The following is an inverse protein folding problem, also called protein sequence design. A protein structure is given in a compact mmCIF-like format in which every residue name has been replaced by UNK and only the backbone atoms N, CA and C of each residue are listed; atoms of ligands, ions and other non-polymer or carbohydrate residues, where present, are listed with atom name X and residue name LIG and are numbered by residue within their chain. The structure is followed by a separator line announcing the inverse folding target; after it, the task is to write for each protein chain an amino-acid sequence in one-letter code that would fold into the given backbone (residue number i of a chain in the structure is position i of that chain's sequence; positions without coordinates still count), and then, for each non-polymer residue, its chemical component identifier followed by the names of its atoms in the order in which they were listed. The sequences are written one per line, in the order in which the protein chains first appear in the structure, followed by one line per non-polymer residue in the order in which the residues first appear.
data_IF_295974246092
#
_entry.id   IF_295974246092
#
_cell.length_a   1.000
_cell.length_b   1.000
_cell.length_c   1.000
_cell.angle_alpha   90.00
_cell.angle_beta   90.00
_cell.angle_gamma   90.00
#
_symmetry.space_group_name_H-M   'P 1'
#
loop_
_entity.id
_entity.type
_entity.pdbx_description
1 polymer ?
#
# COMPACT_ATOMS: atom_id res chain seq x y z
N UNK A 1 -4.81 10.08 1.57
CA UNK A 1 -5.43 9.63 0.26
C UNK A 1 -4.25 8.73 -0.50
N UNK A 2 -2.84 9.58 -0.30
CA UNK A 2 -1.75 7.99 -0.77
C UNK A 2 -1.22 8.14 0.31
N UNK A 3 -1.55 8.24 1.78
CA UNK A 3 -0.91 7.59 2.85
C UNK A 3 -2.51 6.24 3.54
N UNK A 4 -3.42 6.57 2.99
CA UNK A 4 -4.28 5.93 2.95
C UNK A 4 -4.55 4.51 2.24
N UNK A 5 -4.16 4.89 1.23
CA UNK A 5 -3.49 4.05 -0.27
C UNK A 5 -2.37 3.03 0.10
N UNK A 6 -1.39 3.57 0.47
CA UNK A 6 -0.59 2.14 1.16
C UNK A 6 -0.68 1.65 2.67
N UNK A 7 -1.63 2.16 3.31
CA UNK A 7 -2.22 1.33 4.16
C UNK A 7 -3.44 0.43 4.01
N UNK A 8 -4.27 0.92 3.28
CA UNK A 8 -5.75 -0.22 2.71
C UNK A 8 -5.50 -1.10 1.48
N UNK A 9 -4.69 -0.47 0.62
CA UNK A 9 -4.27 -1.18 -0.60
C UNK A 9 -3.33 -2.21 -0.58
N UNK A 10 -1.86 -1.30 -0.14
CA UNK A 10 -0.59 -1.57 -0.57
C UNK A 10 -0.64 -2.81 0.77
N UNK A 11 -1.29 -2.83 1.70
CA UNK A 11 -1.61 -4.32 2.49
C UNK A 11 -2.33 -5.41 1.94
N UNK A 12 -2.41 -5.41 0.90
CA UNK A 12 -3.53 -6.30 0.34
C UNK A 12 -2.12 -7.10 -0.48
N UNK A 13 -1.20 -6.56 -1.80
CA UNK A 13 -0.23 -7.46 -1.73
C UNK A 13 0.70 -7.63 -0.55
N UNK A 14 1.24 -7.18 0.40
CA UNK A 14 1.96 -7.13 1.42
C UNK A 14 1.42 -8.26 1.65
N UNK A 15 0.09 -8.47 2.46
CA UNK A 15 -0.41 -9.85 3.18
C UNK A 15 -0.14 -11.02 2.10
N UNK A 16 -0.52 -10.44 0.36
CA UNK A 16 -0.84 -11.59 -0.45
C UNK A 16 0.64 -12.26 -0.63
N UNK A 17 1.67 -11.64 -0.55
CA UNK A 17 3.31 -11.86 -0.84
C UNK A 17 3.87 -12.66 0.35
N UNK A 18 3.73 -11.78 1.80
CA UNK A 18 4.18 -12.83 2.88
C UNK A 18 3.47 -14.58 2.94
N UNK A 19 1.78 -14.20 3.18
CA UNK A 19 1.22 -15.44 2.88
C UNK A 19 1.15 -16.66 1.73
N UNK A 20 1.09 -16.44 0.67
CA UNK A 20 0.44 -16.59 -0.69
C UNK A 20 1.48 -18.23 -0.97
N UNK A 21 2.68 -17.58 -1.27
CA UNK A 21 3.94 -18.33 -1.94
C UNK A 21 4.54 -18.77 -0.79
N UNK A 22 4.82 -20.30 -0.55
CA UNK A 22 4.94 -20.91 0.27
C UNK A 22 6.49 -20.58 0.85
N UNK A 23 7.12 -19.94 -0.11
CA UNK A 23 8.73 -19.73 0.56
C UNK A 23 8.55 -18.58 1.54
N UNK A 24 7.42 -17.45 1.43
CA UNK A 24 7.24 -16.54 2.21
C UNK A 24 6.61 -16.96 3.43
N UNK A 25 5.22 -17.46 3.30
CA UNK A 25 4.88 -18.36 4.31
C UNK A 25 5.77 -18.88 5.32
N UNK A 26 6.58 -19.44 4.91
CA UNK A 26 7.57 -20.39 5.98
C UNK A 26 8.49 -19.15 6.43
N UNK A 27 9.14 -18.25 5.49
CA UNK A 27 9.94 -17.39 6.05
C UNK A 27 9.35 -16.80 7.35
N UNK A 28 8.01 -15.73 7.24
CA UNK A 28 7.39 -15.35 7.58
C UNK A 28 6.93 -15.83 9.50
N UNK A 29 6.38 -17.08 9.13
CA UNK A 29 5.95 -18.42 10.12
C UNK A 29 7.42 -18.20 10.95
N UNK A 30 8.62 -18.18 10.90
CA UNK A 30 9.31 -18.55 11.70
C UNK A 30 10.25 -17.49 12.26
N UNK A 31 10.33 -16.30 11.25
CA UNK A 31 11.01 -15.07 12.00
C UNK A 31 10.10 -14.58 12.80
N UNK A 32 8.63 -14.15 12.64
CA UNK A 32 7.52 -13.62 13.35
C UNK A 32 7.72 -14.00 14.95
N UNK A 33 7.64 -15.40 15.23
CA UNK A 33 7.59 -15.16 16.76
C UNK A 33 9.09 -14.64 17.05
N UNK A 34 10.33 -15.03 16.54
CA UNK A 34 11.45 -15.09 16.66
C UNK A 34 11.66 -13.05 17.34
N UNK A 35 11.14 -12.28 16.32
CA UNK A 35 10.79 -11.02 16.61
C UNK A 35 10.18 -10.86 17.76
N UNK A 36 9.24 -10.99 17.66
CA UNK A 36 8.00 -11.11 18.90
C UNK A 36 8.50 -11.54 20.07
N UNK A 37 9.15 -12.91 20.64
CA UNK A 37 9.25 -13.63 21.78
C UNK A 37 11.03 -13.11 22.23
N UNK A 38 11.62 -12.92 21.20
CA UNK A 38 13.36 -12.64 21.49
C UNK A 38 14.11 -13.58 20.76
N UNK A 39 15.14 -13.10 20.55
CA UNK A 39 16.48 -14.48 19.43
C UNK A 39 16.44 -15.27 20.22
N UNK A 40 16.37 -15.52 21.60
CA UNK A 40 16.74 -16.82 22.57
C UNK A 40 15.24 -17.35 23.20
N UNK A 41 14.34 -17.25 21.52
CA UNK A 41 13.28 -18.40 22.11
C UNK A 41 13.43 -19.83 21.61
N UNK A 42 13.31 -20.96 22.87
CA UNK A 42 13.77 -22.35 22.56
C UNK A 42 13.08 -23.05 21.17
N UNK A 43 14.02 -23.48 20.69
CA UNK A 43 13.51 -24.02 19.53
C UNK A 43 12.25 -24.61 19.55
N UNK A 44 12.03 -25.19 20.57
CA UNK A 44 10.33 -26.41 20.56
C UNK A 44 9.05 -25.23 20.31
N UNK A 45 9.64 -24.23 21.42
CA UNK A 45 8.65 -23.28 21.33
C UNK A 45 8.52 -22.23 20.00
N UNK A 46 9.63 -22.23 19.75
CA UNK A 46 9.46 -21.89 18.05
C UNK A 46 8.73 -22.31 16.98
N UNK A 47 9.15 -23.51 17.00
CA UNK A 47 8.65 -24.70 15.74
C UNK A 47 6.71 -24.41 16.44
N UNK A 48 6.45 -24.65 17.39
CA UNK A 48 5.12 -24.44 17.84
C UNK A 48 4.31 -23.24 17.46
N UNK A 49 5.12 -22.15 17.48
CA UNK A 49 4.34 -20.95 17.25
C UNK A 49 4.80 -21.12 15.64
N UNK A 50 5.30 -21.22 14.77
CA UNK A 50 6.43 -21.01 13.23
C UNK A 50 4.74 -22.02 12.77
N UNK A 51 4.34 -23.11 13.16
CA UNK A 51 3.34 -24.22 12.79
C UNK A 51 1.97 -23.33 13.26
N UNK A 52 1.54 -22.46 14.51
CA UNK A 52 0.59 -21.94 14.83
C UNK A 52 0.56 -20.72 13.84
N UNK A 53 1.18 -19.68 13.47
CA UNK A 53 1.41 -18.69 12.67
C UNK A 53 0.80 -19.33 10.97
N UNK A 54 1.62 -19.92 11.08
CA UNK A 54 1.39 -20.35 9.39
C UNK A 54 0.16 -20.40 9.23
N UNK A 55 -0.32 -21.53 9.81
CA UNK A 55 -1.56 -22.01 9.75
C UNK A 55 -2.84 -21.07 9.70
N UNK A 56 -2.37 -19.91 10.61
CA UNK A 56 -3.83 -18.60 11.12
C UNK A 56 -3.70 -17.64 10.10
N UNK A 57 -2.18 -17.32 9.15
CA UNK A 57 -2.53 -16.11 8.48
C UNK A 57 -2.17 -17.40 6.97
N UNK A 58 -1.68 -18.18 6.63
CA UNK A 58 -2.72 -18.45 5.29
C UNK A 58 -3.76 -18.87 4.97
N UNK A 59 -4.40 -19.11 6.08
CA UNK A 59 -5.99 -19.14 6.15
C UNK A 59 -7.33 -18.29 5.86
N UNK A 60 -6.27 -17.22 6.16
CA UNK A 60 -6.52 -15.54 6.32
C UNK A 60 -6.68 -14.98 5.10
N UNK A 61 -5.75 -15.36 4.16
CA UNK A 61 -5.52 -14.84 2.47
C UNK A 61 -6.83 -13.88 1.73
N UNK A 62 -8.40 -15.03 2.07
CA UNK A 62 -9.70 -14.17 2.18
C UNK A 62 -9.65 -12.86 2.43
N UNK A 63 -9.34 -12.46 3.80
CA UNK A 63 -9.65 -11.49 4.76
C UNK A 63 -9.17 -10.28 3.90
N UNK A 64 -7.68 -10.51 3.19
CA UNK A 64 -7.31 -8.98 2.41
C UNK A 64 -7.99 -9.48 1.07
N UNK A 65 -8.59 -10.06 0.44
CA UNK A 65 -9.14 -10.48 -1.31
C UNK A 65 -8.30 -11.45 -1.89
N UNK A 66 -7.47 -12.02 -1.22
CA UNK A 66 -6.16 -12.63 -1.85
C UNK A 66 -6.68 -13.94 -2.40
N UNK A 67 -6.93 -14.51 -3.88
CA UNK A 67 -7.64 -15.87 -3.97
C UNK A 67 -6.84 -16.35 -5.02
N UNK A 68 -7.25 -17.55 -6.02
CA UNK A 68 -6.71 -17.64 -6.75
C UNK A 68 -6.99 -16.73 -8.51
N UNK A 69 -8.03 -16.41 -8.38
CA UNK A 69 -8.60 -15.25 -8.66
C UNK A 69 -8.24 -14.02 -8.75
N UNK A 70 -7.52 -13.40 -8.05
CA UNK A 70 -7.06 -11.98 -7.80
C UNK A 70 -5.36 -11.64 -7.56
N UNK A 71 -5.27 -13.03 -7.53
CA UNK A 71 -3.79 -13.09 -7.49
C UNK A 71 -2.69 -12.11 -7.99
N UNK A 72 -3.18 -12.52 -9.54
CA UNK A 72 -2.88 -11.49 -11.01
C UNK A 72 -2.41 -10.49 -10.77
N UNK A 73 -4.23 -9.81 -10.04
CA UNK A 73 -4.12 -8.40 -10.27
C UNK A 73 -3.60 -7.64 -8.98
N UNK A 74 -3.70 -8.60 -7.85
CA UNK A 74 -2.59 -7.82 -6.86
C UNK A 74 -0.97 -7.99 -6.96
N UNK A 75 -0.40 -9.11 -7.66
CA UNK A 75 1.28 -9.28 -8.09
C UNK A 75 1.30 -8.07 -9.22
N UNK A 76 0.24 -8.03 -10.19
CA UNK A 76 0.55 -6.43 -11.26
C UNK A 76 0.61 -5.28 -10.30
N UNK A 77 -0.26 -5.24 -9.32
CA UNK A 77 -0.61 -3.84 -8.68
C UNK A 77 0.70 -3.88 -8.00
N UNK A 78 1.22 -4.36 -7.34
CA UNK A 78 3.08 -4.03 -6.56
C UNK A 78 3.74 -3.91 -7.97
N UNK A 79 3.85 -4.63 -9.38
CA UNK A 79 4.86 -4.55 -10.02
C UNK A 79 4.69 -2.87 -10.64
N UNK A 80 3.47 -2.69 -10.50
CA UNK A 80 3.21 -1.26 -11.25
C UNK A 80 3.58 -0.60 -10.27
N UNK A 81 3.46 -0.71 -8.90
CA UNK A 81 3.78 0.50 -7.86
C UNK A 81 5.36 0.79 -7.84
N UNK A 82 6.23 -0.60 -8.20
CA UNK A 82 7.53 -0.79 -8.25
C UNK A 82 7.97 0.02 -9.28
N UNK A 83 7.35 -0.09 -10.52
CA UNK A 83 7.81 0.82 -11.63
C UNK A 83 7.63 2.50 -11.60
N UNK A 84 6.51 2.64 -11.20
CA UNK A 84 5.64 3.95 -10.63
C UNK A 84 7.04 4.63 -9.63
N UNK A 85 6.56 4.30 -8.69
CA UNK A 85 7.89 4.64 -7.91
C UNK A 85 9.79 4.77 -7.88
N UNK A 86 10.24 3.70 -8.84
CA UNK A 86 11.38 3.85 -9.84
C UNK A 86 11.59 5.12 -10.74
N UNK A 87 10.23 5.44 -11.66
CA UNK A 87 10.38 6.73 -11.99
C UNK A 87 10.48 7.95 -10.86
N UNK A 88 9.56 7.40 -9.74
CA UNK A 88 9.33 8.99 -8.92
C UNK A 88 10.72 9.40 -8.60
N UNK A 89 11.32 8.17 -7.82
CA UNK A 89 12.60 8.83 -7.38
C UNK A 89 13.78 9.16 -8.03
N UNK A 90 13.32 9.05 -9.39
CA UNK A 90 14.73 9.48 -10.15
C UNK A 90 14.26 10.54 -10.28
N UNK A 91 13.62 11.28 -9.62
CA UNK A 91 12.81 13.14 -9.71
C UNK A 91 12.86 13.80 -8.43
N UNK A 92 12.61 13.10 -7.60
CA UNK A 92 12.20 13.44 -6.10
C UNK A 92 12.83 12.62 -5.11
N UNK A 93 13.35 13.06 -3.70
CA UNK A 93 13.42 12.52 -2.43
C UNK A 93 12.31 11.37 -2.03
N UNK A 94 11.46 12.69 -2.04
CA UNK A 94 9.94 11.63 -0.99
C UNK A 94 8.41 12.19 -2.53
N UNK A 95 7.63 10.88 -2.12
CA UNK A 95 6.51 11.39 -2.96
C UNK A 95 6.24 12.92 -3.26
N UNK A 96 6.48 13.95 -2.38
CA UNK A 96 5.98 14.99 -2.23
C UNK A 96 6.65 16.02 -2.68
N UNK A 97 8.27 16.09 -2.91
CA UNK A 97 9.53 16.25 -3.02
C UNK A 97 10.53 16.28 -2.26
N UNK A 98 10.63 17.05 -1.84
CA UNK A 98 12.15 17.18 -0.77
C UNK A 98 12.31 16.75 0.75
N UNK A 99 10.69 17.10 1.18
CA UNK A 99 10.23 16.43 2.65
C UNK A 99 9.71 15.34 2.75
N UNK A 100 9.82 14.38 3.81
CA UNK A 100 8.70 13.27 3.98
C UNK A 100 7.76 13.78 4.51
N UNK A 101 6.64 12.84 3.96
CA UNK A 101 5.19 13.09 4.49
C UNK A 101 4.37 12.20 4.62
N UNK A 102 3.62 11.57 5.33
CA UNK A 102 2.63 10.47 6.02
C UNK A 102 2.91 9.24 4.84
N UNK A 103 2.57 9.75 3.61
CA UNK A 103 2.65 8.86 2.13
C UNK A 103 3.62 8.39 2.29
N UNK A 104 5.37 8.72 2.56
CA UNK A 104 5.94 8.23 2.60
C UNK A 104 6.42 7.20 3.81
N UNK A 105 6.02 7.57 5.15
CA UNK A 105 6.12 6.47 6.34
C UNK A 105 5.43 5.37 5.62
N UNK A 106 3.91 5.23 5.44
CA UNK A 106 2.59 4.21 4.88
C UNK A 106 3.39 3.54 4.05
N UNK A 107 4.36 3.89 2.59
CA UNK A 107 4.67 3.26 1.96
C UNK A 107 5.93 2.70 2.23
N UNK A 108 6.82 3.32 3.36
CA UNK A 108 7.93 2.44 3.91
C UNK A 108 7.19 1.19 4.40
N UNK A 109 6.54 1.33 5.54
CA UNK A 109 5.61 0.60 5.98
C UNK A 109 5.93 -0.50 5.61
N UNK A 110 4.82 -0.66 4.34
CA UNK A 110 4.46 -1.49 3.35
C UNK A 110 6.08 -2.19 2.95
N UNK A 111 6.77 -1.60 2.19
CA UNK A 111 8.20 -1.89 1.46
C UNK A 111 9.06 -2.47 2.26
N UNK A 112 9.14 -1.98 3.46
CA UNK A 112 9.85 -2.81 4.65
C UNK A 112 10.32 -4.06 4.97
N UNK A 113 8.96 -4.18 4.46
CA UNK A 113 8.19 -5.67 4.40
C UNK A 113 8.51 -6.20 3.22
N UNK A 114 7.90 -6.08 1.97
CA UNK A 114 7.77 -6.71 1.35
C UNK A 114 9.49 -6.70 0.46
N UNK A 115 10.14 -5.49 0.97
CA UNK A 115 11.97 -5.67 0.36
C UNK A 115 12.57 -6.39 1.40
N UNK A 116 12.73 -5.59 2.97
CA UNK A 116 13.41 -5.88 3.78
C UNK A 116 13.78 -7.16 4.52
N UNK A 117 12.04 -7.58 4.21
CA UNK A 117 11.39 -9.54 4.96
C UNK A 117 10.86 -10.45 3.98
N UNK A 118 10.51 -10.14 3.17
CA UNK A 118 9.73 -11.59 2.08
C UNK A 118 10.58 -11.62 1.10
N UNK A 119 10.79 -13.25 0.85
CA UNK A 119 11.67 -13.06 -0.48
C UNK A 119 11.88 -12.99 -1.48
N UNK A 120 10.47 -13.09 -2.09
CA UNK A 120 9.82 -13.00 -3.27
C UNK A 120 9.97 -11.55 -3.96
N UNK A 121 8.82 -10.82 -3.15
CA UNK A 121 8.79 -9.70 -3.69
C UNK A 121 9.64 -8.85 -3.63
N UNK A 122 10.95 -9.11 -2.53
CA UNK A 122 12.36 -8.86 -2.64
C UNK A 122 13.23 -8.89 -4.05
N UNK A 123 12.95 -9.95 -4.41
CA UNK A 123 13.46 -10.03 -5.65
C UNK A 123 13.31 -9.89 -6.75
N UNK A 124 11.67 -9.34 -6.73
CA UNK A 124 10.78 -9.07 -7.60
C UNK A 124 11.65 -7.20 -7.95
N UNK A 125 11.30 -6.69 -6.59
CA UNK A 125 11.79 -5.46 -6.51
C UNK A 125 13.69 -5.37 -6.97
N UNK A 126 14.23 -6.14 -6.51
CA UNK A 126 15.70 -6.11 -6.68
C UNK A 126 16.14 -6.36 -8.56
N UNK A 127 15.13 -6.59 -9.04
CA UNK A 127 15.12 -7.11 -10.28
C UNK A 127 14.63 -5.54 -11.34
N UNK A 128 13.63 -4.76 -10.94
CA UNK A 128 12.76 -3.64 -11.73
C UNK A 128 12.79 -2.72 -10.84
N UNK A 129 13.09 -2.57 -9.74
CA UNK A 129 13.01 -1.19 -8.87
C UNK A 129 14.44 -0.69 -7.79
N UNK A 130 15.34 -0.77 -8.65
CA UNK A 130 16.87 -0.16 -7.44
C UNK A 130 16.78 1.05 -6.52
N UNK A 131 16.40 1.63 -7.29
CA UNK A 131 16.00 2.86 -6.43
C UNK A 131 15.20 3.03 -5.59
N UNK A 132 13.96 2.12 -5.73
CA UNK A 132 12.98 1.70 -4.47
C UNK A 132 13.62 1.15 -3.31
N UNK A 133 14.27 -0.09 -4.21
CA UNK A 133 15.30 -0.93 -2.76
C UNK A 133 16.28 -0.01 -1.92
N UNK A 134 17.06 0.83 -2.66
CA UNK A 134 17.84 1.76 -2.06
C UNK A 134 16.85 2.97 -0.87
N UNK A 135 16.00 3.35 -1.60
CA UNK A 135 15.29 4.47 -0.99
C UNK A 135 14.68 3.71 0.43
N UNK A 136 14.45 2.31 0.28
CA UNK A 136 13.52 1.65 1.82
C UNK A 136 14.71 1.74 2.38
N UNK A 137 15.89 1.49 2.53
CA UNK A 137 17.52 1.86 2.86
C UNK A 137 17.22 2.81 4.03
N UNK A 138 17.19 3.51 3.03
CA UNK A 138 17.75 5.41 3.16
C UNK A 138 16.24 5.39 4.08
N UNK A 139 14.84 5.00 4.16
CA UNK A 139 14.34 5.90 5.00
C UNK A 139 14.15 4.78 6.17
N UNK A 140 15.09 3.58 6.79
CA UNK A 140 14.87 3.17 8.05
C UNK A 140 15.62 4.39 9.10
N UNK A 141 16.51 4.84 8.53
CA UNK A 141 16.92 6.11 9.63
C UNK A 141 16.74 7.39 8.79
N UNK A 142 15.90 8.37 8.99
CA UNK A 142 16.30 9.98 8.42
C UNK A 142 16.38 10.73 9.79
N UNK A 143 17.31 10.15 10.98
CA UNK A 143 17.91 11.30 12.04
C UNK A 143 19.39 12.17 11.22
N UNK A 144 18.95 13.33 11.54
CA UNK A 144 19.80 14.57 11.29
C UNK A 144 18.67 15.17 10.23
N UNK A 145 17.93 14.38 9.28
CA UNK A 145 17.36 14.98 8.50
C UNK A 145 16.48 16.02 8.88
N UNK A 146 16.92 17.36 8.85
CA UNK A 146 16.27 18.75 8.96
C UNK A 146 15.05 18.97 7.42
N UNK A 147 13.97 19.39 7.89
CA UNK A 147 12.71 19.56 6.53
C UNK A 147 12.81 21.04 6.61
N UNK A 148 12.70 21.65 5.81
CA UNK A 148 12.29 22.86 5.33
C UNK A 148 10.74 23.06 4.67
N UNK A 149 10.42 24.47 5.16
CA UNK A 149 9.08 24.95 4.47
C UNK A 149 9.02 24.56 2.91
N UNK A 150 9.99 25.21 2.09
CA UNK A 150 10.25 25.04 1.06
C UNK A 150 10.62 23.90 -0.12
N UNK A 151 10.52 22.69 0.82
CA UNK A 151 10.68 21.06 0.57
C UNK A 151 9.81 20.81 0.26
N UNK A 152 8.38 21.06 -0.19
CA UNK A 152 7.34 20.68 -0.52
C UNK A 152 6.82 21.24 -2.20
N UNK A 153 8.08 20.80 -2.52
CA UNK A 153 8.70 21.35 -3.87
C UNK A 153 8.35 20.26 -5.25
N UNK A 154 7.52 19.28 -5.13
CA UNK A 154 6.99 17.91 -6.50
C UNK A 154 6.23 19.06 -7.30
N UNK A 155 6.66 18.80 -8.46
CA UNK A 155 6.24 19.24 -9.66
C UNK A 155 4.75 18.91 -9.44
N UNK A 156 3.58 19.23 -9.16
CA UNK A 156 2.27 18.37 -9.52
C UNK A 156 2.02 18.01 -10.74
N UNK A 157 2.20 18.65 -11.92
CA UNK A 157 2.20 18.52 -13.42
C UNK A 157 3.19 17.43 -13.82
N UNK A 158 3.87 16.68 -12.89
CA UNK A 158 4.92 15.63 -13.38
C UNK A 158 4.61 14.77 -13.66
N UNK A 159 4.83 13.54 -14.20
CA UNK A 159 4.02 12.69 -15.40
C UNK A 159 4.39 11.54 -14.25
N UNK A 160 5.68 11.41 -13.48
CA UNK A 160 5.94 10.19 -12.06
C UNK A 160 4.73 10.30 -11.05
N UNK A 161 3.99 11.52 -10.49
CA UNK A 161 3.36 11.74 -9.74
C UNK A 161 1.89 11.52 -10.58
N UNK A 162 1.64 12.22 -11.38
CA UNK A 162 0.40 11.51 -11.97
C UNK A 162 0.40 10.25 -12.82
N UNK A 163 1.11 9.23 -13.14
CA UNK A 163 1.57 7.94 -12.78
C UNK A 163 0.86 7.38 -11.69
N UNK A 164 1.36 7.78 -10.07
CA UNK A 164 1.24 7.28 -9.18
C UNK A 164 -0.56 7.43 -9.13
N UNK A 165 -0.87 8.73 -9.23
CA UNK A 165 -2.21 9.01 -9.23
C UNK A 165 -3.28 7.72 -9.85
N UNK A 166 -2.67 7.65 -11.46
CA UNK A 166 -3.63 7.02 -12.06
C UNK A 166 -3.80 5.40 -11.63
N UNK A 167 -2.34 4.94 -10.92
CA UNK A 167 -2.47 3.76 -10.53
C UNK A 167 -3.81 3.79 -9.13
N UNK A 168 -3.68 4.81 -8.38
CA UNK A 168 -4.45 5.01 -7.11
C UNK A 168 -6.07 4.75 -7.38
N UNK A 169 -5.98 5.92 -8.56
CA UNK A 169 -8.00 6.07 -9.29
C UNK A 169 -7.99 4.15 -9.72
N UNK A 170 -7.04 4.19 -10.58
CA UNK A 170 -7.89 2.49 -11.21
C UNK A 170 -7.91 1.59 -10.50
N UNK A 171 -7.33 1.65 -9.27
CA UNK A 171 -6.94 0.41 -8.17
C UNK A 171 -8.45 0.52 -7.07
N UNK A 172 -7.37 1.60 -6.27
CA UNK A 172 -8.16 1.89 -5.06
C UNK A 172 -9.29 2.55 -4.93
N UNK A 173 -9.29 3.39 -5.51
CA UNK A 173 -10.77 4.42 -5.96
C UNK A 173 -11.86 3.77 -5.83
N UNK A 174 -12.01 2.71 -7.06
CA UNK A 174 -13.00 1.79 -7.30
C UNK A 174 -13.33 0.70 -6.18
N UNK A 175 -12.47 0.52 -5.49
CA UNK A 175 -12.44 -0.34 -3.88
C UNK A 175 -13.15 0.47 -2.97
N UNK A 176 -12.80 1.51 -2.75
CA UNK A 176 -12.59 2.38 -1.58
C UNK A 176 -14.63 2.52 -1.69
N UNK A 177 -14.73 3.40 -2.69
CA UNK A 177 -16.10 3.75 -3.09
C UNK A 177 -17.23 2.59 -3.31
N UNK A 178 -16.77 1.34 -3.54
CA UNK A 178 -17.68 -0.09 -3.89
C UNK A 178 -18.01 -0.69 -2.28
N UNK A 179 -16.42 -0.43 -0.99
CA UNK A 179 -16.53 -0.84 0.24
C UNK A 179 -17.64 0.45 0.85
N UNK A 180 -17.44 1.41 0.34
CA UNK A 180 -18.14 2.73 1.07
C UNK A 180 -19.98 2.69 0.56
N UNK A 181 -20.47 2.45 -0.20
CA UNK A 181 -21.22 2.05 -0.58
C UNK A 181 -22.34 1.15 0.18
N UNK A 182 -21.37 -0.53 0.14
CA UNK A 182 -21.94 -1.25 0.66
C UNK A 182 -21.74 -1.48 2.19
N UNK A 183 -21.43 -0.32 2.58
CA UNK A 183 -21.20 -0.30 4.10
C UNK A 183 -22.60 0.63 4.34
N UNK A 184 -22.92 1.51 3.78
CA UNK A 184 -24.47 2.54 4.00
C UNK A 184 -25.60 1.82 3.41
N UNK A 185 -25.48 0.54 2.91
CA UNK A 185 -26.64 -0.84 2.46
C UNK A 185 -26.49 -1.62 3.30
N UNK A 186 -25.51 -1.68 4.22
CA UNK A 186 -25.69 -3.01 5.41
C UNK A 186 -25.10 -3.93 4.27
N UNK A 187 -24.75 -3.51 3.20
CA UNK A 187 -24.44 -5.67 2.33
C UNK A 187 -22.89 -6.24 3.55
N UNK A 188 -22.87 -7.38 3.48
CA UNK A 188 -22.05 -7.97 3.74
C UNK A 188 -20.99 -8.10 3.18
N UNK A 189 -20.77 -8.21 1.88
CA UNK A 189 -19.84 -8.51 0.74
C UNK A 189 -20.05 -7.29 -0.65
N UNK A 190 -19.31 -7.34 -1.44
CA UNK A 190 -19.24 -6.39 -2.36
C UNK A 190 -18.26 -6.81 -3.21
N UNK A 191 -18.73 -6.85 -4.69
CA UNK A 191 -17.67 -6.77 -5.59
C UNK A 191 -17.34 -5.37 -6.69
N UNK A 192 -16.56 -5.90 -7.46
CA UNK A 192 -16.21 -4.32 -8.61
C UNK A 192 -14.96 -5.30 -9.46
N UNK A 193 -15.64 -4.65 -10.83
CA UNK A 193 -14.47 -4.60 -11.97
C UNK A 193 -12.97 -3.63 -11.46
N UNK A 194 -11.97 -4.46 -11.40
CA UNK A 194 -10.93 -3.58 -10.83
C UNK A 194 -9.84 -4.22 -12.03
N UNK A 195 -9.16 -3.07 -12.67
CA UNK A 195 -7.96 -3.52 -13.91
C UNK A 195 -8.53 -5.06 -14.62
N UNK A 196 -9.96 -4.84 -15.16
CA UNK A 196 -10.16 -6.48 -15.55
C UNK A 196 -10.69 -7.88 -15.31
N UNK A 197 -10.35 -7.38 -13.60
CA UNK A 197 -10.15 -8.71 -12.78
C UNK A 197 -11.69 -8.33 -11.82
N UNK A 198 -12.42 -9.29 -11.48
CA UNK A 198 -13.30 -9.64 -10.25
C UNK A 198 -12.79 -9.60 -9.30
N UNK A 199 -12.85 -8.15 -8.72
CA UNK A 199 -12.39 -8.10 -6.89
C UNK A 199 -13.82 -8.40 -5.98
N UNK A 200 -13.26 -8.97 -4.86
CA UNK A 200 -14.62 -9.38 -3.88
C UNK A 200 -14.04 -9.37 -2.59
N UNK A 201 -14.87 -8.79 -1.68
CA UNK A 201 -14.10 -8.38 -0.30
C UNK A 201 -15.79 -8.14 0.66
N UNK A 202 -15.41 -8.69 1.96
CA UNK A 202 -16.15 -8.15 2.99
C UNK A 202 -15.98 -6.82 2.66
N UNK A 203 -17.39 -6.07 3.25
CA UNK A 203 -17.76 -5.01 3.94
C UNK A 203 -16.33 -4.59 4.82
N UNK A 204 -15.99 -3.74 4.58
CA UNK A 204 -15.05 -3.10 5.86
C UNK A 204 -15.23 -1.94 6.61
N UNK A 205 -15.88 -1.83 7.52
CA UNK A 205 -16.62 -0.47 8.30
C UNK A 205 -15.33 0.37 8.48
N UNK A 206 -13.85 0.40 8.41
CA UNK A 206 -12.87 0.52 8.83
C UNK A 206 -13.01 1.75 7.36
N UNK A 207 -12.45 0.81 6.27
CA UNK A 207 -12.13 1.68 4.82
C UNK A 207 -13.20 2.50 5.04
N UNK A 208 -14.42 2.23 4.88
CA UNK A 208 -15.53 3.62 5.18
C UNK A 208 -15.53 4.86 6.11
N UNK A 209 -14.54 4.09 6.97
CA UNK A 209 -14.34 5.87 8.00
C UNK A 209 -13.17 6.40 7.11
N UNK A 210 -12.25 5.75 6.47
CA UNK A 210 -11.03 6.22 5.94
C UNK A 210 -11.40 7.11 4.94
N UNK A 211 -12.60 6.69 4.06
CA UNK A 211 -13.56 7.10 2.89
C UNK A 211 -13.79 8.57 3.41
N UNK A 212 -14.45 8.73 4.74
CA UNK A 212 -15.15 9.92 5.40
C UNK A 212 -14.11 10.56 5.70
N UNK A 213 -12.78 9.99 6.24
CA UNK A 213 -11.81 11.22 6.50
C UNK A 213 -11.29 11.74 5.29
N UNK A 214 -10.84 10.83 4.23
CA UNK A 214 -10.41 11.67 3.34
C UNK A 214 -11.09 12.30 2.86
N UNK A 215 -12.73 12.76 2.32
CA UNK A 215 -13.82 13.66 2.46
C UNK A 215 -13.42 15.07 3.39
N UNK A 216 -13.87 14.58 4.47
CA UNK A 216 -13.93 15.62 5.51
C UNK A 216 -12.23 16.65 5.27
N UNK A 217 -11.55 15.80 5.32
CA UNK A 217 -9.62 16.45 5.15
C UNK A 217 -9.86 17.64 3.66
N UNK A 218 -10.74 17.08 2.62
CA UNK A 218 -10.90 17.96 1.45
C UNK A 218 -11.75 19.03 1.63
N UNK A 219 -12.63 18.57 2.25
CA UNK A 219 -13.55 20.06 2.65
C UNK A 219 -13.47 20.79 3.55
N UNK A 220 -12.45 20.56 4.36
CA UNK A 220 -11.32 21.92 4.79
C UNK A 220 -10.27 22.60 4.58
N UNK A 221 -10.30 22.10 3.08
CA UNK A 221 -9.43 22.76 2.16
C UNK A 221 -10.02 24.45 1.86
N UNK A 222 -9.00 25.25 1.90
CA UNK A 222 -9.94 26.63 0.80
C UNK A 222 -10.17 26.21 -0.05
N UNK A 223 -10.95 27.01 -1.31
CA UNK A 223 -11.61 27.17 -2.52
C UNK A 223 -10.36 26.97 -3.57
N UNK A 224 -9.57 27.98 -2.87
CA UNK A 224 -7.93 27.90 -4.06
C UNK A 224 -7.36 26.33 -3.96
N UNK A 225 -7.28 25.73 -3.11
CA UNK A 225 -6.23 24.54 -2.78
C UNK A 225 -7.16 23.37 -3.13
N UNK A 226 -8.51 23.24 -2.83
CA UNK A 226 -9.11 22.08 -3.91
C UNK A 226 -9.64 22.49 -5.14
N UNK A 227 -9.55 23.58 -5.72
CA UNK A 227 -8.97 24.09 -6.97
C UNK A 227 -7.88 23.49 -7.42
N UNK A 228 -7.35 23.63 -7.39
CA UNK A 228 -5.36 22.86 -7.45
C UNK A 228 -5.39 21.83 -6.96
N UNK A 229 -5.98 21.13 -6.00
CA UNK A 229 -6.16 20.21 -6.20
C UNK A 229 -6.92 19.37 -7.34
N UNK A 230 -8.19 19.29 -7.50
CA UNK A 230 -9.06 18.85 -8.60
C UNK A 230 -8.08 18.98 -9.71
N UNK A 231 -7.53 19.99 -10.14
CA UNK A 231 -6.66 19.80 -11.23
C UNK A 231 -5.65 18.68 -11.59
N UNK A 232 -5.10 18.55 -10.44
CA UNK A 232 -3.63 17.30 -10.34
C UNK A 232 -4.84 16.37 -10.27
N UNK A 233 -5.61 15.96 -9.67
CA UNK A 233 -6.51 14.94 -9.87
C UNK A 233 -7.17 14.58 -11.17
N UNK A 234 -7.49 15.33 -12.06
CA UNK A 234 -8.12 15.25 -13.11
C UNK A 234 -7.98 14.06 -14.33
N UNK A 235 -8.22 13.53 -14.98
CA UNK A 235 -8.45 12.00 -15.28
C UNK A 235 -7.35 11.39 -14.65
N UNK A 236 -7.12 11.32 -13.37
CA UNK A 236 -6.42 9.86 -12.59
C UNK A 236 -7.48 9.07 -12.56
N UNK A 237 -8.85 9.36 -12.28
CA UNK A 237 -9.65 8.23 -11.40
C UNK A 237 -9.81 9.02 -10.27
N UNK A 238 -8.80 9.18 -9.62
CA UNK A 238 -8.82 9.88 -7.67
C UNK A 238 -9.79 11.01 -8.10
N UNK A 239 -10.19 11.71 -8.72
CA UNK A 239 -11.59 12.74 -8.42
C UNK A 239 -12.46 12.70 -8.23
N UNK A 240 -13.06 11.58 -8.27
CA UNK A 240 -14.23 10.14 -8.33
C UNK A 240 -14.28 10.48 -6.92
N UNK A 241 -13.55 10.81 -5.59
CA UNK A 241 -13.69 10.56 -4.56
C UNK A 241 -14.44 11.81 -3.95
N UNK A 242 -14.48 12.66 -4.74
CA UNK A 242 -15.24 14.05 -4.17
C UNK A 242 -16.44 14.21 -5.33
N UNK A 243 -16.82 13.46 -5.80
CA UNK A 243 -18.40 13.78 -6.49
C UNK A 243 -19.15 12.50 -6.66
#
# INVERSE_FOLDING_TARGET
MVEDYADEWWTKFMFHYRWYPQEDAKNASQLLPILQEGVDIPSEKLSIYSDYIYSRQVSRLHVVGSSESTADLIEQSYLKALIVLEKHFEKYKFIFGSRPSASDFAIYGQLSQLIGFDPTPRAIAHKVAPRVVAWTSIMEDQCGFEPKDDDWNVDLSSSSLRELLKEIGSTYVPALLKNASAFEKDEKEWSASINGATWSQNTFAYQAKCFKWIRDEYDGLSRKNRDTLLQVLDGTGCEKLFF
#
